data_IF_296438787227
#
_entry.id   IF_296438787227
#
_cell.length_a   1.000
_cell.length_b   1.000
_cell.length_c   1.000
_cell.angle_alpha   90.00
_cell.angle_beta   90.00
_cell.angle_gamma   90.00
#
_symmetry.space_group_name_H-M   'P 1'
#
loop_
_entity.id
_entity.type
_entity.pdbx_description
1 polymer ?
#
# COMPACT_ATOMS: atom_id res chain seq x y z
N UNK A 1 5.02 26.81 -4.38
CA UNK A 1 4.77 25.64 -3.07
C UNK A 1 3.25 25.38 -4.02
N UNK A 2 2.99 24.30 -4.98
CA UNK A 2 2.26 23.83 -5.32
C UNK A 2 1.30 22.47 -4.20
N UNK A 3 0.44 23.40 -3.84
CA UNK A 3 -0.94 22.72 -3.33
C UNK A 3 -1.26 20.86 -4.50
N UNK A 4 -0.64 20.30 -3.77
CA UNK A 4 -1.37 19.08 -4.35
C UNK A 4 -2.97 18.90 -3.68
N UNK A 5 -3.91 19.59 -4.64
CA UNK A 5 -5.19 19.45 -4.37
C UNK A 5 -5.37 17.99 -4.51
N UNK A 6 -6.02 17.75 -3.48
CA UNK A 6 -6.43 15.49 -3.33
C UNK A 6 -7.42 15.62 -4.05
N UNK A 7 -7.17 15.74 -5.18
CA UNK A 7 -8.35 15.90 -6.20
C UNK A 7 -8.19 14.81 -7.65
N UNK A 8 -7.06 14.16 -7.39
CA UNK A 8 -7.21 13.39 -8.61
C UNK A 8 -6.18 11.49 -8.22
N UNK A 9 -7.32 10.83 -7.06
CA UNK A 9 -6.94 9.88 -6.93
C UNK A 9 -7.98 8.97 -7.64
N UNK A 10 -7.07 8.17 -8.81
CA UNK A 10 -8.33 7.33 -9.57
C UNK A 10 -7.94 5.91 -9.22
N UNK A 11 -9.15 5.24 -9.25
CA UNK A 11 -9.16 3.65 -9.17
C UNK A 11 -8.85 3.29 -10.76
N UNK A 12 -7.60 2.28 -10.51
CA UNK A 12 -7.30 1.11 -11.57
C UNK A 12 -8.04 0.34 -11.46
N UNK A 13 -8.95 -0.44 -12.89
CA UNK A 13 -9.22 -2.08 -12.78
C UNK A 13 -7.78 -3.02 -12.94
N UNK A 14 -8.08 -3.99 -12.63
CA UNK A 14 -6.66 -5.72 -12.37
C UNK A 14 -5.90 -4.99 -13.61
N UNK A 15 -5.98 -5.29 -14.54
CA UNK A 15 -5.16 -5.16 -15.69
C UNK A 15 -4.50 -3.85 -15.77
N UNK A 16 -5.03 -2.69 -15.66
CA UNK A 16 -4.36 -1.40 -15.32
C UNK A 16 -2.82 -1.26 -14.24
N UNK A 17 -3.65 -1.90 -13.11
CA UNK A 17 -2.92 -2.13 -11.74
C UNK A 17 -1.95 -2.79 -11.80
N UNK A 18 -1.91 -4.04 -12.48
CA UNK A 18 -0.64 -4.82 -12.82
C UNK A 18 0.04 -4.44 -13.79
N UNK A 19 0.00 -3.70 -14.67
CA UNK A 19 0.35 -2.85 -15.92
C UNK A 19 1.80 -1.83 -15.36
N UNK A 20 0.78 -0.81 -14.18
CA UNK A 20 1.58 -0.01 -13.35
C UNK A 20 2.58 -0.27 -12.58
N UNK A 21 1.73 -1.41 -11.91
CA UNK A 21 2.74 -1.90 -10.75
C UNK A 21 4.39 -2.60 -11.20
N UNK A 22 4.35 -3.13 -12.46
CA UNK A 22 5.52 -4.01 -13.08
C UNK A 22 6.17 -2.27 -13.80
N UNK A 23 5.31 -1.50 -14.39
CA UNK A 23 6.40 -0.09 -14.60
C UNK A 23 6.87 0.41 -13.14
N UNK A 24 6.34 0.43 -12.33
CA UNK A 24 7.12 0.62 -10.77
C UNK A 24 8.27 -0.20 -10.18
N UNK A 25 8.00 -1.00 -10.67
CA UNK A 25 9.34 -2.06 -10.69
C UNK A 25 10.05 -2.25 -9.41
N UNK A 26 11.17 -2.17 -8.73
CA UNK A 26 11.19 -1.98 -7.34
C UNK A 26 10.60 -1.27 -6.36
N UNK A 27 10.32 -0.50 -6.44
CA UNK A 27 9.04 0.37 -5.63
C UNK A 27 8.03 -0.31 -5.43
N UNK A 28 7.64 -1.04 -6.60
CA UNK A 28 6.20 -1.78 -6.25
C UNK A 28 6.75 -3.37 -5.81
N UNK A 29 7.34 -3.87 -5.49
CA UNK A 29 7.62 -4.96 -4.58
C UNK A 29 7.25 -5.05 -3.02
N UNK A 30 6.56 -5.80 -2.83
CA UNK A 30 5.86 -6.32 -1.69
C UNK A 30 4.36 -5.04 -1.65
N UNK A 31 3.91 -4.82 -2.55
CA UNK A 31 3.06 -3.63 -2.60
C UNK A 31 1.73 -5.11 -2.69
N UNK A 32 0.74 -4.90 -1.41
CA UNK A 32 -0.23 -5.75 -0.78
C UNK A 32 0.32 -7.46 -0.54
N UNK A 33 1.79 -7.90 -0.84
CA UNK A 33 2.49 -9.10 -0.51
C UNK A 33 2.65 -9.61 -2.28
N UNK A 34 2.51 -8.59 -3.34
CA UNK A 34 2.77 -8.92 -4.33
C UNK A 34 4.37 -8.74 -5.11
N UNK A 35 4.90 -8.92 -5.76
CA UNK A 35 6.12 -8.69 -6.73
C UNK A 35 5.78 -8.66 -7.94
N UNK A 36 6.06 -7.35 -8.59
CA UNK A 36 5.85 -7.19 -9.47
C UNK A 36 7.04 -7.41 -10.75
N UNK A 37 8.24 -7.96 -9.99
CA UNK A 37 9.34 -7.36 -10.62
C UNK A 37 9.55 -9.63 -11.53
N UNK A 38 8.98 -10.14 -10.38
CA UNK A 38 8.90 -11.70 -11.16
C UNK A 38 7.84 -12.00 -11.19
N UNK A 39 6.65 -11.95 -10.94
CA UNK A 39 5.21 -12.40 -11.85
C UNK A 39 4.87 -11.17 -12.90
N UNK A 40 4.41 -11.84 -13.89
CA UNK A 40 3.76 -11.32 -14.87
C UNK A 40 2.58 -10.28 -15.28
N UNK A 41 1.91 -9.17 -16.07
CA UNK A 41 0.82 -8.77 -15.12
C UNK A 41 -0.62 -9.86 -15.42
N UNK A 42 -0.60 -11.28 -15.92
CA UNK A 42 -1.94 -11.59 -16.20
C UNK A 42 -1.34 -12.48 -14.60
N UNK A 43 -1.09 -12.67 -14.23
CA UNK A 43 -0.34 -13.20 -12.62
C UNK A 43 -0.87 -12.24 -11.53
N UNK A 44 -0.25 -10.95 -11.71
CA UNK A 44 -0.47 -10.12 -10.60
C UNK A 44 -1.81 -9.23 -10.94
N UNK A 45 -3.03 -9.26 -11.92
CA UNK A 45 -4.26 -8.98 -12.24
C UNK A 45 -5.08 -9.96 -11.66
N UNK A 46 -4.52 -11.47 -11.52
CA UNK A 46 -5.48 -12.37 -11.20
C UNK A 46 -5.33 -12.17 -9.18
N UNK A 47 -4.11 -12.30 -9.29
CA UNK A 47 -3.88 -12.32 -7.57
C UNK A 47 -4.72 -10.86 -7.40
N UNK A 48 -4.42 -9.63 -8.01
CA UNK A 48 -5.20 -8.66 -7.32
C UNK A 48 -6.58 -8.66 -7.36
N UNK A 49 -7.29 -9.60 -8.42
CA UNK A 49 -8.90 -9.97 -8.53
C UNK A 49 -9.38 -10.72 -7.23
N UNK A 50 -8.35 -11.77 -7.03
CA UNK A 50 -8.73 -12.84 -6.17
C UNK A 50 -8.45 -12.67 -4.41
N UNK A 51 -7.84 -11.32 -4.19
CA UNK A 51 -7.62 -10.48 -3.07
C UNK A 51 -8.82 -9.31 -2.89
N UNK A 52 -9.91 -9.21 -4.11
CA UNK A 52 -10.44 -8.45 -4.11
C UNK A 52 -9.91 -7.17 -3.88
N UNK A 53 -8.37 -6.81 -4.49
CA UNK A 53 -7.65 -5.12 -3.95
C UNK A 53 -8.21 -4.41 -4.61
N UNK A 54 -8.20 -3.32 -3.93
CA UNK A 54 -8.65 -2.06 -4.92
C UNK A 54 -7.34 -1.06 -5.03
N UNK A 55 -6.68 -0.72 -6.30
CA UNK A 55 -5.65 0.12 -6.43
C UNK A 55 -6.22 1.25 -7.18
N UNK A 56 -5.70 1.94 -6.68
CA UNK A 56 -5.45 3.50 -6.97
C UNK A 56 -4.01 4.54 -7.38
N UNK A 57 -3.92 5.43 -8.26
CA UNK A 57 -3.55 5.83 -8.74
C UNK A 57 -3.24 7.48 -8.29
N UNK A 58 -2.33 8.42 -7.66
CA UNK A 58 -2.23 9.56 -7.21
C UNK A 58 -1.16 10.27 -7.93
N UNK A 59 -0.45 10.84 -8.80
CA UNK A 59 0.36 11.08 -9.86
C UNK A 59 1.02 9.68 -10.28
N UNK A 60 2.27 9.92 -9.75
CA UNK A 60 3.23 8.76 -9.37
C UNK A 60 3.15 7.55 -8.85
N UNK A 61 2.42 7.91 -7.64
CA UNK A 61 2.21 7.00 -6.70
C UNK A 61 0.89 6.12 -6.75
N UNK A 62 1.13 4.85 -6.64
CA UNK A 62 0.54 3.54 -6.41
C UNK A 62 -0.13 3.62 -5.11
N UNK A 63 -1.38 3.28 -5.11
CA UNK A 63 -2.29 2.82 -3.24
C UNK A 63 -2.95 2.05 -3.25
N UNK A 64 -3.07 1.06 -2.45
CA UNK A 64 -3.96 0.14 -2.23
C UNK A 64 -4.55 -0.45 -1.39
N UNK A 65 -5.39 -0.87 -0.66
CA UNK A 65 -6.16 -1.69 -0.27
C UNK A 65 -7.02 -3.13 -0.47
N UNK A 66 -6.87 -3.70 0.94
CA UNK A 66 -7.51 -5.16 0.72
C UNK A 66 -8.37 -5.14 2.26
N UNK A 67 -9.56 -5.69 2.11
CA UNK A 67 -10.24 -5.81 3.77
C UNK A 67 -9.74 -7.19 4.13
N UNK A 68 -9.46 -6.52 5.41
CA UNK A 68 -9.03 -7.96 6.32
C UNK A 68 -10.27 -8.69 6.82
N UNK A 69 -10.26 -10.25 6.07
CA UNK A 69 -11.36 -10.78 5.78
C UNK A 69 -11.78 -11.04 7.88
N UNK A 70 -10.90 -11.30 8.71
CA UNK A 70 -10.97 -11.27 10.06
C UNK A 70 -11.46 -10.10 10.78
N UNK A 71 -11.40 -9.03 10.29
CA UNK A 71 -11.89 -7.54 11.01
C UNK A 71 -12.27 -6.83 9.68
N UNK A 72 -13.67 -6.67 8.83
CA UNK A 72 -14.05 -5.97 8.23
C UNK A 72 -13.50 -4.23 7.98
N UNK A 73 -13.61 -3.94 9.36
CA UNK A 73 -13.08 -2.44 9.55
C UNK A 73 -11.67 -2.34 9.45
N UNK A 74 -11.02 -3.25 9.28
CA UNK A 74 -9.30 -2.97 9.63
C UNK A 74 -8.85 -3.32 7.74
N UNK A 75 -8.14 -2.65 7.25
CA UNK A 75 -7.86 -2.71 5.63
C UNK A 75 -5.83 -2.60 6.24
N UNK A 76 -5.77 -4.08 4.78
CA UNK A 76 -4.24 -3.82 4.75
C UNK A 76 -3.98 -2.86 3.73
N UNK A 77 -3.23 -1.98 3.93
CA UNK A 77 -2.82 -0.98 2.71
C UNK A 77 -1.50 -0.67 2.50
N UNK A 78 -1.38 -0.71 1.15
CA UNK A 78 0.26 -0.48 0.33
C UNK A 78 0.67 1.14 -0.09
N UNK A 79 1.38 1.42 -0.35
CA UNK A 79 2.08 2.56 -1.28
C UNK A 79 3.48 2.07 -1.75
N UNK A 80 3.77 3.31 -3.06
CA UNK A 80 4.65 3.11 -3.52
C UNK A 80 6.01 4.10 -3.71
N UNK A 81 5.45 5.34 -2.89
CA UNK A 81 6.14 6.76 -2.49
C UNK A 81 6.47 6.95 -0.96
N UNK A 82 7.19 7.85 -0.99
CA UNK A 82 7.94 8.40 0.18
C UNK A 82 6.70 9.63 0.55
N UNK A 83 6.25 10.20 -0.21
CA UNK A 83 4.91 11.11 -0.12
C UNK A 83 3.94 10.69 0.74
N UNK A 84 3.83 11.72 1.98
CA UNK A 84 2.51 11.24 2.47
C UNK A 84 1.63 12.04 2.51
N UNK A 85 1.04 13.13 1.54
CA UNK A 85 0.35 14.06 0.94
C UNK A 85 -0.60 12.82 0.17
N UNK A 86 -0.60 11.76 -0.49
CA UNK A 86 -1.63 11.10 -1.22
C UNK A 86 -2.49 9.85 -0.61
N UNK A 87 -0.83 9.22 0.57
CA UNK A 87 -1.17 8.19 1.06
C UNK A 87 -2.46 9.05 2.44
N UNK A 88 -2.09 10.34 3.12
CA UNK A 88 -3.12 10.77 3.97
C UNK A 88 -4.27 10.89 3.44
N UNK A 89 -4.53 11.66 1.88
CA UNK A 89 -5.57 11.12 1.15
C UNK A 89 -6.57 10.10 1.22
N UNK A 90 -5.60 8.98 0.62
CA UNK A 90 -6.36 7.73 0.70
C UNK A 90 -6.96 7.14 1.88
N UNK A 91 -6.03 6.90 3.24
CA UNK A 91 -6.42 6.67 4.28
C UNK A 91 -7.92 7.94 4.52
N UNK A 92 -7.72 8.75 4.73
CA UNK A 92 -9.24 9.03 4.73
C UNK A 92 -10.61 8.85 4.11
N UNK A 93 -9.68 8.74 2.48
CA UNK A 93 -10.97 7.85 2.09
C UNK A 93 -11.31 6.46 3.04
N UNK A 94 -10.66 5.83 3.20
CA UNK A 94 -11.10 4.44 3.36
C UNK A 94 -11.73 4.52 4.60
N UNK A 95 -11.52 5.17 5.60
CA UNK A 95 -12.02 5.50 7.30
C UNK A 95 -13.19 6.69 6.59
N UNK A 96 -13.83 7.09 5.85
CA UNK A 96 -14.75 8.07 5.47
C UNK A 96 -15.89 7.23 4.40
N UNK A 97 -15.39 6.36 3.29
CA UNK A 97 -16.22 6.13 2.61
C UNK A 97 -16.09 4.11 2.74
N UNK A 98 -15.08 3.87 3.20
CA UNK A 98 -15.82 2.55 3.53
C UNK A 98 -15.45 2.28 4.91
N UNK A 99 -15.44 3.14 5.73
CA UNK A 99 -15.43 2.98 7.17
C UNK A 99 -14.22 1.95 7.99
N UNK A 100 -13.40 2.05 7.56
CA UNK A 100 -12.33 1.71 8.24
C UNK A 100 -12.22 2.30 9.37
N UNK A 101 -11.54 1.43 10.25
CA UNK A 101 -10.95 2.12 11.61
C UNK A 101 -9.42 2.03 12.19
N UNK A 102 -9.03 0.96 11.54
CA UNK A 102 -7.50 1.09 11.65
C UNK A 102 -6.75 0.13 10.03
N UNK A 103 -5.82 0.56 10.05
CA UNK A 103 -5.06 -0.09 8.80
C UNK A 103 -3.64 -1.11 9.27
N UNK A 104 -3.56 -1.72 8.47
CA UNK A 104 -2.07 -2.66 8.72
C UNK A 104 -1.29 -2.55 7.82
N UNK A 105 -0.59 -1.99 7.25
CA UNK A 105 0.66 -2.07 6.53
C UNK A 105 2.12 -3.06 6.47
N UNK A 106 2.15 -4.06 5.60
CA UNK A 106 3.25 -5.09 5.86
C UNK A 106 4.39 -4.89 4.91
N UNK A 107 5.27 -3.64 4.94
CA UNK A 107 6.27 -3.10 4.23
C UNK A 107 7.69 -4.10 4.16
N UNK A 108 8.30 -4.26 2.87
CA UNK A 108 9.79 -4.84 2.63
C UNK A 108 10.79 -3.58 3.64
N UNK A 109 11.56 -4.36 4.70
CA UNK A 109 12.47 -3.24 5.46
C UNK A 109 13.16 -2.43 4.27
N UNK A 110 13.59 -0.94 4.49
CA UNK A 110 14.08 -0.33 4.00
C UNK A 110 13.17 0.48 2.63
N UNK A 111 12.19 -0.08 2.58
CA UNK A 111 11.10 0.64 1.49
C UNK A 111 11.07 1.91 1.14
N UNK A 112 10.61 2.19 0.46
CA UNK A 112 10.66 4.19 0.41
C UNK A 112 9.41 4.62 0.88
N UNK A 113 8.35 3.85 0.98
CA UNK A 113 6.87 3.85 1.76
C UNK A 113 7.10 4.14 3.35
N UNK A 114 8.30 3.08 3.77
CA UNK A 114 8.14 3.23 5.16
C UNK A 114 8.08 5.01 5.87
N UNK A 115 8.91 6.07 5.30
CA UNK A 115 8.58 7.52 5.28
C UNK A 115 7.08 7.95 5.35
N UNK A 116 6.49 7.61 4.18
CA UNK A 116 5.39 7.88 4.01
C UNK A 116 4.01 7.17 5.38
N UNK A 117 4.05 6.36 5.63
CA UNK A 117 3.45 5.53 6.48
C UNK A 117 3.46 6.14 7.93
N UNK A 118 4.83 6.59 8.13
CA UNK A 118 5.55 6.85 9.58
C UNK A 118 4.96 8.16 9.56
N UNK A 119 5.34 9.03 8.43
CA UNK A 119 4.27 10.41 8.59
C UNK A 119 2.69 10.12 8.46
N UNK A 120 2.28 9.17 7.98
CA UNK A 120 0.53 9.10 8.68
C UNK A 120 0.16 8.70 10.00
N UNK A 121 1.37 8.79 10.54
CA UNK A 121 0.96 7.89 12.13
C UNK A 121 1.04 6.63 12.13
N UNK A 122 1.49 5.69 11.32
CA UNK A 122 2.03 4.46 11.30
C UNK A 122 2.97 4.37 12.09
N UNK A 123 2.78 3.46 13.28
CA UNK A 123 3.99 2.77 14.01
C UNK A 123 4.05 0.90 14.02
N UNK A 124 5.48 0.85 14.17
CA UNK A 124 5.94 -0.24 13.72
C UNK A 124 5.78 -0.75 15.22
N UNK A 125 5.14 -2.11 14.89
CA UNK A 125 4.30 -3.62 15.77
C UNK A 125 4.95 -4.28 15.79
N UNK A 126 6.14 -4.80 14.66
CA UNK A 126 6.28 -6.05 14.88
C UNK A 126 7.10 -5.93 13.08
N UNK A 127 7.98 -7.52 13.01
CA UNK A 127 8.12 -7.69 11.93
C UNK A 127 8.60 -8.92 11.29
N UNK A 128 8.31 -9.55 10.20
CA UNK A 128 8.55 -11.69 9.69
C UNK A 128 9.71 -11.05 9.52
N UNK A 129 10.98 -12.32 9.69
CA UNK A 129 12.46 -12.08 9.65
C UNK A 129 12.63 -13.23 9.01
N UNK A 130 13.21 -12.67 7.63
CA UNK A 130 13.90 -13.61 6.33
C UNK A 130 12.48 -14.13 6.22
N UNK A 131 11.27 -13.07 5.79
CA UNK A 131 9.93 -13.55 5.26
C UNK A 131 9.73 -13.19 3.68
N UNK A 132 10.90 -12.14 3.02
CA UNK A 132 10.61 -12.60 1.61
C UNK A 132 12.05 -12.86 0.73
N UNK A 133 12.04 -13.16 0.19
CA UNK A 133 13.57 -13.56 -1.00
C UNK A 133 13.60 -12.71 -1.90
N UNK A 134 14.86 -11.97 -2.26
CA UNK A 134 14.59 -11.00 -2.89
C UNK A 134 15.84 -10.32 -3.27
N UNK A 135 16.93 -9.94 -4.48
CA UNK A 135 17.97 -9.88 -4.74
C UNK A 135 19.43 -10.34 -4.41
N UNK A 136 18.21 -12.12 -4.33
CA UNK A 136 20.04 -12.56 -3.84
C UNK A 136 19.53 -12.67 -2.12
N UNK A 137 18.83 -12.45 -1.52
CA UNK A 137 19.09 -12.52 0.01
C UNK A 137 17.44 -12.94 0.32
N UNK A 138 17.31 -13.32 1.60
CA UNK A 138 16.17 -13.05 2.27
C UNK A 138 15.95 -11.43 2.89
N UNK A 139 14.43 -10.67 3.04
CA UNK A 139 14.22 -9.60 3.50
C UNK A 139 13.64 -9.27 4.69
N UNK A 140 13.31 -8.71 5.34
CA UNK A 140 12.39 -8.99 6.66
C UNK A 140 10.92 -7.83 6.38
N UNK A 141 10.11 -8.30 6.59
CA UNK A 141 9.00 -7.52 6.43
C UNK A 141 8.70 -7.19 7.59
N UNK A 142 8.36 -5.70 7.65
CA UNK A 142 8.26 -4.88 8.55
C UNK A 142 6.46 -4.62 8.58
N UNK A 143 5.71 -4.84 9.91
CA UNK A 143 4.32 -4.52 10.00
C UNK A 143 4.22 -3.72 10.90
N UNK A 144 3.56 -2.23 10.42
CA UNK A 144 2.78 -1.48 10.55
C UNK A 144 1.64 -1.02 10.82
N UNK A 145 1.12 -0.53 12.09
CA UNK A 145 -0.43 -0.39 12.72
C UNK A 145 -0.64 1.33 12.66
N UNK A 146 -2.14 1.53 11.96
CA UNK A 146 -2.58 2.94 12.70
C UNK A 146 -3.94 2.71 12.73
N UNK A 147 -4.59 3.25 14.02
CA UNK A 147 -6.30 3.38 14.25
C UNK A 147 -6.38 4.52 13.03
N UNK A 148 -7.58 4.86 12.92
CA UNK A 148 -8.16 6.18 12.37
C UNK A 148 -7.65 7.48 12.95
N UNK A 149 -7.43 7.48 14.01
CA UNK A 149 -7.98 8.38 14.76
C UNK A 149 -5.99 9.18 14.71
N UNK A 150 -4.97 8.05 14.90
CA UNK A 150 -3.45 8.29 14.13
C UNK A 150 -3.42 8.96 13.60
N UNK A 151 -4.18 8.10 12.03
CA UNK A 151 -3.82 9.15 10.50
C UNK A 151 -4.55 10.76 10.29
N UNK A 152 -5.64 10.85 11.28
CA UNK A 152 -6.12 12.43 11.34
C UNK A 152 -5.11 13.07 11.61
N UNK A 153 -4.47 12.81 13.16
CA UNK A 153 -3.66 13.42 13.95
C UNK A 153 -2.26 14.08 13.70
N UNK A 154 -1.80 13.03 12.58
CA UNK A 154 -0.94 12.86 12.09
C UNK A 154 -0.09 14.39 11.00
#
# INVERSE_FOLDING_TARGET
VTETTAGDIRRLDPASAAADLRAAADTGRGFLGLDPVTQNDVLLAAELTRMQAQVFRAGDMLLGAVANPDQPRQAFVAATSADPAPLRAFLSFLGTRQRCTSFVAMVPDGAASVAAFERCGFRRVGALRDHRYQSGGYQDVVIYHASREDTCSA
#
